data_IF_226844419844
#
_entry.id   IF_226844419844
#
_cell.length_a   1.000
_cell.length_b   1.000
_cell.length_c   1.000
_cell.angle_alpha   90.00
_cell.angle_beta   90.00
_cell.angle_gamma   90.00
#
_symmetry.space_group_name_H-M   'P 1'
#
loop_
_entity.id
_entity.type
_entity.pdbx_description
1 polymer ?
#
# COMPACT_ATOMS: atom_id res chain seq x y z
N UNK A 1 -13.36 -19.93 -53.73
CA UNK A 1 -11.93 -20.71 -53.01
C UNK A 1 -11.36 -20.40 -52.08
N UNK A 2 -11.53 -20.45 -51.02
CA UNK A 2 -10.55 -21.35 -50.20
C UNK A 2 -9.39 -21.34 -50.09
N UNK A 3 -8.50 -20.38 -49.17
CA UNK A 3 -7.49 -20.70 -49.09
C UNK A 3 -7.36 -20.50 -47.02
N UNK A 4 -6.66 -21.85 -46.90
CA UNK A 4 -7.02 -22.63 -45.59
C UNK A 4 -5.73 -21.65 -44.98
N UNK A 5 -5.85 -20.88 -43.97
CA UNK A 5 -4.30 -20.41 -42.90
C UNK A 5 -4.67 -20.44 -41.46
N UNK A 6 -4.20 -21.45 -40.88
CA UNK A 6 -4.09 -22.06 -39.40
C UNK A 6 -3.94 -20.20 -38.63
N UNK A 7 -5.17 -20.83 -37.56
CA UNK A 7 -5.08 -20.12 -36.51
C UNK A 7 -4.32 -21.27 -35.14
N UNK A 8 -3.01 -21.35 -35.73
CA UNK A 8 -1.77 -21.46 -34.21
C UNK A 8 -2.35 -20.33 -33.30
N UNK A 9 -2.86 -20.62 -32.14
CA UNK A 9 -2.98 -19.91 -30.78
C UNK A 9 -2.01 -19.25 -30.17
N UNK A 10 -0.94 -17.73 -30.28
CA UNK A 10 -0.52 -17.44 -29.52
C UNK A 10 -0.99 -16.84 -28.03
N UNK A 11 -0.57 -17.94 -27.52
CA UNK A 11 -1.24 -17.44 -26.25
C UNK A 11 0.31 -16.23 -26.01
N UNK A 12 -0.31 -15.08 -26.16
CA UNK A 12 -0.18 -13.80 -25.43
C UNK A 12 0.33 -13.98 -23.69
N UNK A 13 1.51 -14.47 -24.34
CA UNK A 13 2.05 -14.30 -22.39
C UNK A 13 2.31 -12.80 -22.58
N UNK A 14 1.17 -12.60 -21.35
CA UNK A 14 1.37 -11.23 -21.30
C UNK A 14 2.56 -10.99 -20.56
N UNK A 15 3.74 -9.97 -20.66
CA UNK A 15 4.76 -9.36 -19.89
C UNK A 15 4.44 -8.84 -18.70
N UNK A 16 4.89 -10.30 -17.82
CA UNK A 16 4.87 -9.82 -16.56
C UNK A 16 6.30 -8.51 -16.29
N UNK A 17 4.92 -7.31 -16.17
CA UNK A 17 5.96 -6.41 -15.80
C UNK A 17 6.76 -6.93 -14.35
N UNK A 18 9.05 -7.10 -14.93
CA UNK A 18 9.19 -7.64 -13.75
C UNK A 18 9.80 -7.56 -12.33
N UNK A 19 9.62 -8.66 -11.78
CA UNK A 19 9.65 -8.32 -10.07
C UNK A 19 11.01 -7.34 -9.97
N UNK A 20 11.48 -7.07 -8.82
CA UNK A 20 12.65 -6.93 -8.39
C UNK A 20 13.33 -8.02 -7.42
N UNK A 21 14.30 -8.16 -7.10
CA UNK A 21 14.97 -8.97 -6.50
C UNK A 21 16.15 -8.61 -5.37
N UNK A 22 15.97 -8.81 -4.31
CA UNK A 22 16.52 -8.00 -3.18
C UNK A 22 17.54 -9.60 -2.77
N UNK A 23 18.64 -9.36 -2.47
CA UNK A 23 19.89 -10.35 -2.19
C UNK A 23 20.98 -10.11 -1.00
N UNK A 24 20.63 -11.04 0.30
CA UNK A 24 21.94 -10.92 1.63
C UNK A 24 22.96 -11.52 1.62
N UNK A 25 23.79 -11.28 1.10
CA UNK A 25 25.25 -12.47 1.35
C UNK A 25 26.65 -11.97 1.68
N UNK A 26 26.66 -12.36 2.71
CA UNK A 26 28.07 -12.21 3.51
C UNK A 26 27.80 -11.43 3.95
N UNK A 27 26.43 -10.18 4.81
CA UNK A 27 26.60 -9.11 5.26
C UNK A 27 26.31 -8.24 4.31
N UNK A 28 26.19 -8.60 2.76
CA UNK A 28 25.91 -7.16 2.12
C UNK A 28 24.15 -7.33 1.57
N UNK A 29 24.11 -6.12 1.26
CA UNK A 29 22.64 -6.26 0.30
C UNK A 29 22.91 -5.72 -0.80
N UNK A 30 22.36 -6.30 -2.01
CA UNK A 30 21.98 -6.12 -3.31
C UNK A 30 20.95 -6.18 -3.86
N UNK A 31 20.50 -5.29 -4.96
CA UNK A 31 19.11 -4.95 -5.59
C UNK A 31 19.70 -5.38 -6.70
N UNK A 32 18.35 -5.55 -7.66
CA UNK A 32 18.80 -6.04 -9.05
C UNK A 32 17.13 -5.46 -9.40
N UNK A 33 16.95 -4.62 -10.29
CA UNK A 33 15.67 -4.00 -11.48
C UNK A 33 15.39 -4.56 -12.16
N UNK A 34 14.81 -5.49 -12.59
CA UNK A 34 14.25 -6.38 -13.84
C UNK A 34 13.44 -5.09 -14.79
N UNK A 35 12.71 -4.34 -14.00
CA UNK A 35 11.96 -2.95 -14.73
C UNK A 35 11.84 -2.04 -13.44
N UNK A 36 11.74 -0.36 -13.89
CA UNK A 36 12.17 0.68 -13.12
C UNK A 36 10.12 0.63 -12.25
N UNK A 37 10.32 0.32 -10.73
CA UNK A 37 9.27 0.57 -10.08
C UNK A 37 8.40 1.76 -9.72
N UNK A 38 7.05 1.45 -9.60
CA UNK A 38 6.32 3.15 -9.92
C UNK A 38 6.73 3.51 -8.66
N UNK A 39 7.09 4.85 -8.79
CA UNK A 39 7.60 5.82 -7.96
C UNK A 39 9.18 5.04 -7.56
N UNK A 40 9.58 5.66 -6.05
CA UNK A 40 10.60 4.86 -5.25
C UNK A 40 9.90 3.79 -4.37
N UNK A 41 9.24 2.97 -4.61
CA UNK A 41 9.07 1.84 -3.99
C UNK A 41 9.49 0.90 -3.57
N UNK A 42 10.83 0.33 -4.59
CA UNK A 42 11.82 -0.86 -4.53
C UNK A 42 12.70 -0.39 -3.74
N UNK A 43 12.73 1.05 -3.31
CA UNK A 43 14.17 1.87 -3.01
C UNK A 43 13.95 2.01 -1.53
N UNK A 44 12.48 2.33 -1.11
CA UNK A 44 11.97 2.36 0.11
C UNK A 44 12.23 0.75 0.66
N UNK A 45 11.53 0.03 -0.28
CA UNK A 45 11.23 -1.78 0.30
C UNK A 45 12.86 -1.92 0.56
N UNK A 46 14.01 -1.86 -0.17
CA UNK A 46 15.00 -1.78 0.18
C UNK A 46 15.74 -1.89 1.04
N UNK A 47 15.59 -0.43 1.48
CA UNK A 47 15.48 0.45 2.92
C UNK A 47 15.61 0.18 4.03
N UNK A 48 14.37 -0.73 4.12
CA UNK A 48 13.59 -1.97 5.05
C UNK A 48 14.98 -2.84 5.42
N UNK A 49 14.74 -3.70 4.68
CA UNK A 49 15.89 -4.56 4.25
C UNK A 49 17.64 -4.08 4.96
N UNK A 50 17.92 -3.14 4.22
CA UNK A 50 19.15 -2.29 4.44
C UNK A 50 19.37 -2.69 6.36
N UNK A 51 17.76 -1.69 6.47
CA UNK A 51 17.74 -1.92 8.55
C UNK A 51 17.53 -3.00 9.29
N UNK A 52 17.04 -3.91 8.81
CA UNK A 52 17.35 -5.64 9.23
C UNK A 52 18.70 -5.63 9.41
N UNK A 53 19.34 -5.93 8.34
CA UNK A 53 21.16 -5.85 8.50
C UNK A 53 21.71 -5.44 9.59
N UNK A 54 21.37 -4.04 9.67
CA UNK A 54 21.64 -3.22 10.27
C UNK A 54 21.85 -3.36 11.97
N UNK A 55 20.06 -3.56 12.26
CA UNK A 55 19.06 -4.43 13.46
C UNK A 55 20.03 -5.87 13.98
N UNK A 56 20.13 -6.42 13.11
CA UNK A 56 20.48 -7.67 13.15
C UNK A 56 21.81 -8.51 12.78
N UNK A 57 23.09 -8.17 12.77
CA UNK A 57 24.25 -7.97 12.31
C UNK A 57 24.41 -9.21 12.39
N UNK A 58 24.54 -10.33 11.71
CA UNK A 58 25.02 -11.91 12.04
C UNK A 58 24.07 -12.83 12.41
N UNK A 59 23.28 -12.20 12.11
CA UNK A 59 21.63 -13.01 12.57
C UNK A 59 20.81 -13.11 10.96
N UNK A 60 21.30 -12.36 9.79
CA UNK A 60 20.55 -13.03 8.81
C UNK A 60 21.47 -13.98 7.90
N UNK A 61 20.70 -15.07 7.45
CA UNK A 61 21.42 -15.99 6.87
C UNK A 61 21.45 -15.30 5.39
N UNK A 62 22.18 -16.22 4.71
CA UNK A 62 21.89 -15.33 3.09
C UNK A 62 20.83 -15.78 2.82
N UNK A 63 20.39 -15.14 1.41
CA UNK A 63 19.10 -15.18 1.22
C UNK A 63 18.74 -14.31 -0.42
N UNK A 64 17.83 -15.05 -0.91
CA UNK A 64 17.47 -14.36 -2.01
C UNK A 64 15.71 -14.23 -2.29
N UNK A 65 15.39 -12.81 -2.22
CA UNK A 65 13.46 -12.48 -2.27
C UNK A 65 13.32 -11.56 -3.45
N UNK A 66 11.96 -12.29 -4.03
CA UNK A 66 11.69 -11.88 -5.49
C UNK A 66 10.30 -10.94 -4.90
N UNK A 67 10.19 -9.60 -5.47
CA UNK A 67 9.64 -8.87 -4.73
C UNK A 67 8.46 -7.97 -6.17
N UNK A 68 7.01 -8.42 -5.70
CA UNK A 68 6.27 -7.80 -7.02
C UNK A 68 5.96 -6.54 -6.40
N UNK A 69 6.26 -5.85 -7.45
CA UNK A 69 6.00 -3.91 -7.65
C UNK A 69 4.45 -3.45 -7.84
N UNK A 70 3.70 -4.47 -8.10
CA UNK A 70 2.22 -3.96 -8.71
C UNK A 70 1.70 -3.97 -7.37
N UNK A 71 0.14 -3.25 -7.65
CA UNK A 71 -0.82 -3.32 -6.28
C UNK A 71 -1.50 -4.50 -6.35
N UNK A 72 -1.73 -5.06 -7.27
CA UNK A 72 -2.79 -7.15 -7.09
C UNK A 72 -2.04 -7.83 -7.06
N UNK A 73 -2.03 -8.42 -6.34
CA UNK A 73 -0.96 -9.96 -6.24
C UNK A 73 -1.26 -10.82 -7.76
N UNK A 74 0.32 -11.32 -7.75
CA UNK A 74 0.32 -11.50 -9.11
C UNK A 74 0.51 -13.44 -9.31
N UNK A 75 0.72 -14.14 -8.13
CA UNK A 75 0.53 -15.52 -8.06
C UNK A 75 -1.21 -16.17 -7.98
N UNK A 76 -1.97 -16.38 -8.28
CA UNK A 76 -3.24 -16.77 -8.07
C UNK A 76 -3.12 -18.17 -7.98
N UNK A 77 -3.31 -19.06 -6.91
CA UNK A 77 -3.32 -20.38 -6.67
C UNK A 77 -3.99 -20.99 -7.88
N UNK A 78 -4.83 -20.78 -8.09
CA UNK A 78 -5.54 -21.80 -9.55
C UNK A 78 -4.66 -21.99 -10.86
N UNK A 79 -3.95 -21.10 -10.99
CA UNK A 79 -2.94 -20.93 -12.09
C UNK A 79 -1.70 -21.63 -11.30
N UNK A 80 -1.36 -21.08 -10.32
CA UNK A 80 0.12 -21.66 -10.02
C UNK A 80 0.04 -22.99 -9.05
N UNK A 81 -0.77 -23.83 -8.92
CA UNK A 81 -1.24 -25.35 -8.38
C UNK A 81 0.44 -26.01 -8.36
N UNK A 82 0.92 -26.49 -7.84
CA UNK A 82 1.91 -27.04 -7.48
C UNK A 82 1.48 -28.83 -6.65
N UNK A 83 2.34 -29.41 -7.34
CA UNK A 83 2.26 -30.89 -7.13
C UNK A 83 2.05 -31.08 -5.65
N UNK A 84 1.68 -32.19 -4.44
CA UNK A 84 1.53 -32.57 -3.02
C UNK A 84 3.27 -32.50 -2.56
N UNK A 85 3.62 -31.61 -1.64
CA UNK A 85 4.59 -31.35 -0.99
C UNK A 85 5.76 -30.67 -2.12
N UNK A 86 5.48 -29.37 -3.40
CA UNK A 86 6.13 -29.20 -3.79
C UNK A 86 5.67 -27.72 -3.63
N UNK A 87 6.51 -26.43 -2.98
CA UNK A 87 6.12 -25.38 -2.46
C UNK A 87 6.02 -24.07 -3.86
N UNK A 88 4.86 -23.51 -3.58
CA UNK A 88 5.15 -22.52 -4.87
C UNK A 88 5.83 -21.26 -5.61
N UNK A 89 6.17 -20.64 -6.25
CA UNK A 89 7.31 -19.50 -6.21
C UNK A 89 7.03 -18.51 -4.82
N UNK A 90 8.29 -18.27 -4.58
CA UNK A 90 7.91 -17.30 -3.20
C UNK A 90 8.16 -16.27 -4.08
N UNK A 91 6.77 -15.32 -3.39
CA UNK A 91 6.66 -13.96 -3.86
C UNK A 91 6.42 -13.02 -2.85
N UNK A 92 7.25 -12.24 -2.37
CA UNK A 92 6.69 -11.02 -1.12
C UNK A 92 6.36 -10.04 -1.98
N UNK A 93 4.79 -9.40 -1.39
CA UNK A 93 4.31 -8.73 -1.90
C UNK A 93 3.48 -7.85 -0.89
N UNK A 94 3.24 -6.68 -1.16
CA UNK A 94 2.66 -5.37 0.15
C UNK A 94 1.26 -6.23 0.00
N UNK A 95 0.58 -6.56 -0.38
CA UNK A 95 -0.84 -7.04 -0.99
C UNK A 95 -0.84 -8.72 -1.10
N UNK A 96 -1.55 -9.03 -0.36
CA UNK A 96 -2.16 -10.47 -0.09
C UNK A 96 -3.51 -10.82 -0.56
N UNK A 97 -4.18 -11.97 -0.99
CA UNK A 97 -5.49 -12.43 -0.91
C UNK A 97 -5.19 -13.81 -0.50
N UNK A 98 -6.54 -14.47 0.14
CA UNK A 98 -6.79 -16.07 0.14
C UNK A 98 -6.09 -16.43 -0.75
N UNK A 99 -6.49 -16.33 -2.01
CA UNK A 99 -6.77 -16.71 -3.02
C UNK A 99 -5.70 -16.53 -4.10
N UNK A 100 -4.09 -16.29 -3.38
CA UNK A 100 -3.08 -16.12 -4.28
C UNK A 100 -1.78 -16.60 -2.94
N UNK A 101 -0.64 -17.07 -3.83
CA UNK A 101 0.45 -16.88 -3.11
C UNK A 101 1.63 -16.24 -2.65
N UNK A 102 1.29 -14.87 -3.12
CA UNK A 102 2.07 -14.17 -2.81
C UNK A 102 2.15 -14.06 -1.21
N UNK A 103 2.95 -13.94 -0.49
CA UNK A 103 3.70 -13.59 1.08
C UNK A 103 3.88 -12.29 1.25
N UNK A 104 2.84 -11.88 1.85
CA UNK A 104 2.40 -10.16 2.85
C UNK A 104 4.16 -10.19 3.48
N UNK A 105 4.54 -8.47 2.81
CA UNK A 105 5.34 -7.67 3.34
C UNK A 105 5.21 -6.49 4.09
N UNK A 106 5.89 -5.74 4.64
CA UNK A 106 5.44 -4.99 4.98
C UNK A 106 5.69 -3.78 3.79
N UNK A 107 4.32 -2.84 3.34
CA UNK A 107 4.48 -1.44 2.37
C UNK A 107 5.54 -0.68 2.67
N UNK A 108 6.50 -0.28 1.94
CA UNK A 108 7.41 1.00 1.18
C UNK A 108 6.67 2.12 1.94
N UNK A 109 6.19 2.24 2.14
CA UNK A 109 5.32 3.46 3.59
C UNK A 109 6.13 3.20 5.22
N UNK A 110 6.34 2.29 5.33
CA UNK A 110 6.82 2.33 6.67
C UNK A 110 7.93 2.75 6.75
N UNK A 111 8.99 2.67 5.44
CA UNK A 111 10.35 3.50 5.39
C UNK A 111 9.69 4.96 5.29
N UNK A 112 9.25 5.10 4.24
CA UNK A 112 8.75 6.34 3.83
C UNK A 112 8.50 6.37 2.43
N UNK A 113 7.41 7.42 1.66
CA UNK A 113 6.96 8.14 0.10
C UNK A 113 7.34 9.10 -0.04
N UNK A 114 8.22 9.36 -0.26
CA UNK A 114 8.76 10.88 -1.03
C UNK A 114 8.03 11.85 -2.30
N UNK A 115 7.60 10.91 -2.94
CA UNK A 115 6.35 11.40 -3.77
C UNK A 115 5.10 12.21 -3.23
N UNK A 116 4.66 11.79 -2.35
CA UNK A 116 3.08 12.09 -1.55
C UNK A 116 3.80 12.57 -0.61
N UNK A 117 4.98 13.02 -0.20
CA UNK A 117 5.25 13.85 1.38
C UNK A 117 5.39 12.70 2.44
N UNK A 118 4.64 11.38 2.47
CA UNK A 118 4.99 10.45 3.76
C UNK A 118 6.49 10.35 4.66
N UNK A 119 6.48 10.35 5.58
CA UNK A 119 7.83 10.08 6.56
C UNK A 119 7.59 8.98 7.10
N UNK A 120 9.02 8.35 7.07
CA UNK A 120 9.17 6.86 8.07
C UNK A 120 7.86 6.82 9.05
N UNK A 121 7.43 5.50 9.07
CA UNK A 121 6.09 5.30 10.63
C UNK A 121 6.69 6.10 11.75
N UNK A 122 7.80 5.43 12.22
CA UNK A 122 8.54 5.93 13.58
C UNK A 122 8.35 7.00 13.62
N UNK A 123 8.38 8.59 12.45
CA UNK A 123 8.16 9.73 12.79
C UNK A 123 6.64 10.43 12.50
N UNK A 124 5.97 9.40 11.85
CA UNK A 124 4.79 9.76 11.40
C UNK A 124 3.46 9.44 12.41
N UNK A 125 4.09 8.69 13.23
CA UNK A 125 3.24 8.01 14.05
C UNK A 125 3.19 8.65 15.59
N UNK A 126 4.61 9.70 15.75
CA UNK A 126 4.94 10.71 16.84
C UNK A 126 4.24 11.83 16.31
N UNK A 127 4.36 12.07 15.38
CA UNK A 127 3.57 13.48 15.21
C UNK A 127 2.21 12.86 14.76
N UNK A 128 1.19 12.15 14.30
CA UNK A 128 0.47 11.82 14.12
C UNK A 128 -0.24 12.11 16.27
N UNK A 129 0.34 11.03 16.60
CA UNK A 129 -0.24 10.91 18.57
C UNK A 129 0.03 12.18 19.05
N UNK A 130 0.59 13.06 18.52
CA UNK A 130 0.79 14.48 18.91
C UNK A 130 -0.03 15.45 18.56
N UNK A 131 -0.34 15.47 17.20
CA UNK A 131 -1.48 16.13 16.92
C UNK A 131 -3.07 15.71 17.50
N UNK A 132 -2.91 14.57 17.55
CA UNK A 132 -4.28 13.92 18.05
C UNK A 132 -4.23 13.45 19.45
N UNK A 133 -3.55 13.98 20.30
CA UNK A 133 -3.97 14.74 21.74
C UNK A 133 -4.37 16.06 22.06
N UNK A 134 -4.00 16.94 20.73
CA UNK A 134 -4.45 18.40 20.59
C UNK A 134 -6.01 18.53 21.29
N UNK A 135 -6.84 17.18 20.65
CA UNK A 135 -8.51 17.54 20.22
C UNK A 135 -9.08 16.12 21.34
N UNK A 136 -9.23 15.99 22.67
CA UNK A 136 -9.84 15.37 23.42
C UNK A 136 -10.89 14.22 22.30
N UNK A 137 -11.05 12.57 21.89
CA UNK A 137 -11.97 12.08 21.67
C UNK A 137 -13.16 12.26 21.94
N UNK A 138 -13.72 12.86 22.64
CA UNK A 138 -14.97 13.27 22.66
C UNK A 138 -15.53 14.60 21.89
N UNK A 139 -14.64 15.42 21.81
CA UNK A 139 -14.36 16.68 21.11
C UNK A 139 -14.55 16.69 20.03
N UNK A 140 -13.63 15.45 19.19
CA UNK A 140 -13.91 15.67 17.69
C UNK A 140 -15.07 15.45 16.86
N UNK A 141 -15.29 15.91 16.04
CA UNK A 141 -16.15 15.71 14.85
C UNK A 141 -17.15 14.38 15.08
N UNK A 142 -18.15 14.25 14.97
CA UNK A 142 -18.79 13.12 15.52
C UNK A 142 -19.32 12.14 14.18
N UNK A 143 -18.98 13.13 13.25
CA UNK A 143 -19.44 12.64 11.60
C UNK A 143 -18.38 11.56 10.80
N UNK A 144 -18.49 10.38 10.31
CA UNK A 144 -17.37 9.17 9.52
C UNK A 144 -16.59 10.49 8.39
N UNK A 145 -15.72 9.91 8.55
CA UNK A 145 -14.39 10.93 7.77
C UNK A 145 -13.61 10.33 6.63
N UNK A 146 -13.56 10.57 5.40
CA UNK A 146 -13.20 9.77 4.38
C UNK A 146 -12.37 11.21 3.58
N UNK A 147 -10.74 10.66 2.86
CA UNK A 147 -10.12 11.81 1.99
C UNK A 147 -9.16 10.45 1.43
N UNK A 148 -9.70 11.13 -0.12
CA UNK A 148 -8.66 9.91 -1.01
C UNK A 148 -9.20 10.34 -2.42
N UNK A 149 -8.55 9.23 -3.11
CA UNK A 149 -8.89 9.59 -5.01
C UNK A 149 -9.96 8.01 -4.94
N UNK A 150 -11.22 9.06 -5.59
CA UNK A 150 -12.40 8.09 -5.73
C UNK A 150 -12.07 6.88 -6.84
N UNK A 151 -11.47 7.12 -8.20
CA UNK A 151 -11.50 6.82 -9.02
C UNK A 151 -10.39 5.80 -9.25
N UNK A 152 -9.56 5.18 -8.07
CA UNK A 152 -8.86 3.83 -8.11
C UNK A 152 -9.53 2.59 -7.94
N UNK A 153 -11.02 2.62 -7.59
CA UNK A 153 -11.42 1.47 -7.37
C UNK A 153 -13.05 1.53 -7.37
N UNK A 154 -13.91 1.07 -7.54
CA UNK A 154 -15.65 0.57 -7.54
C UNK A 154 -16.37 1.06 -6.59
N UNK A 155 -15.37 0.55 -5.09
CA UNK A 155 -15.65 0.58 -3.80
C UNK A 155 -15.53 2.40 -2.96
N UNK A 156 -14.50 2.82 -3.80
CA UNK A 156 -14.42 4.31 -3.44
C UNK A 156 -15.39 5.21 -4.27
N UNK A 157 -15.45 5.32 -5.19
CA UNK A 157 -16.81 5.00 -6.18
C UNK A 157 -18.25 5.20 -5.59
N UNK A 158 -18.45 4.02 -5.36
CA UNK A 158 -19.48 3.85 -4.37
C UNK A 158 -20.03 4.89 -3.27
N UNK A 159 -18.41 4.25 -2.40
CA UNK A 159 -18.71 5.55 -1.10
C UNK A 159 -18.93 6.87 -1.22
N UNK A 160 -18.56 7.33 -2.34
CA UNK A 160 -19.06 8.78 -2.72
C UNK A 160 -20.40 9.04 -2.63
N UNK A 161 -20.82 8.20 -3.00
CA UNK A 161 -22.72 8.20 -2.71
C UNK A 161 -23.29 8.74 -1.84
N UNK A 162 -22.29 8.40 -0.45
CA UNK A 162 -22.63 8.55 1.03
C UNK A 162 -22.72 10.24 1.48
N UNK A 163 -22.11 10.92 0.19
CA UNK A 163 -22.21 12.48 0.13
C UNK A 163 -23.30 12.86 0.57
N UNK A 164 -23.79 13.61 1.79
CA UNK A 164 -24.63 14.87 1.97
C UNK A 164 -25.53 14.95 0.93
N UNK A 165 -26.65 14.98 0.90
CA UNK A 165 -27.60 15.86 -0.40
C UNK A 165 -28.59 16.77 0.68
N UNK A 166 -29.36 17.43 0.12
CA UNK A 166 -30.90 18.12 1.23
C UNK A 166 -31.71 16.82 1.48
N UNK A 167 -31.51 15.88 0.86
CA UNK A 167 -32.53 15.11 1.43
C UNK A 167 -32.31 14.29 2.00
N UNK A 168 -31.09 13.58 2.67
CA UNK A 168 -30.45 12.49 3.36
C UNK A 168 -28.78 13.05 3.80
N UNK A 169 -28.76 12.82 5.00
CA UNK A 169 -27.18 12.79 5.63
C UNK A 169 -27.12 11.56 6.64
N UNK A 170 -25.58 10.59 5.70
CA UNK A 170 -25.61 10.28 6.11
C UNK A 170 -24.42 9.94 7.36
N UNK A 171 -24.13 11.36 7.64
CA UNK A 171 -22.85 11.90 8.77
C UNK A 171 -21.56 11.30 8.05
N UNK A 172 -21.48 11.07 6.69
CA UNK A 172 -20.22 10.94 5.67
C UNK A 172 -20.08 12.20 5.78
N UNK A 173 -18.67 12.72 5.57
CA UNK A 173 -17.94 13.83 5.31
C UNK A 173 -16.44 13.10 4.57
N UNK A 174 -16.94 13.13 3.35
CA UNK A 174 -16.19 12.18 1.98
C UNK A 174 -15.65 13.64 1.25
N UNK A 175 -14.47 13.49 0.93
CA UNK A 175 -13.69 14.64 -0.04
C UNK A 175 -12.69 13.97 -0.73
N UNK A 176 -13.03 14.59 -2.25
CA UNK A 176 -11.85 14.04 -3.18
C UNK A 176 -10.12 14.42 -3.45
N UNK A 177 -9.27 14.23 -3.39
CA UNK A 177 -7.96 14.77 -3.29
C UNK A 177 -7.35 14.87 -4.71
N UNK A 178 -7.57 16.17 -5.17
CA UNK A 178 -6.69 16.91 -5.87
C UNK A 178 -5.27 16.72 -5.94
N UNK A 179 -4.71 15.48 -6.84
CA UNK A 179 -3.29 15.09 -6.58
C UNK A 179 -2.23 16.30 -7.16
N UNK A 180 -2.57 17.25 -8.20
CA UNK A 180 -2.08 18.26 -8.87
C UNK A 180 -1.60 19.49 -8.13
N UNK A 181 -3.05 20.18 -7.22
CA UNK A 181 -3.07 21.15 -5.81
C UNK A 181 -2.10 20.61 -4.72
N UNK A 182 -2.51 19.24 -4.64
CA UNK A 182 -1.75 18.67 -3.41
C UNK A 182 -0.07 18.60 -3.66
N UNK A 183 0.18 17.94 -4.80
CA UNK A 183 1.66 17.90 -4.92
C UNK A 183 2.42 19.77 -5.03
N UNK A 184 1.43 20.36 -6.10
CA UNK A 184 1.89 21.52 -5.71
C UNK A 184 2.36 22.63 -4.61
N UNK A 185 1.20 21.86 -3.75
CA UNK A 185 1.44 22.48 -2.27
C UNK A 185 1.80 22.34 -1.63
N UNK A 186 2.91 21.24 -1.80
CA UNK A 186 3.58 20.35 -1.04
C UNK A 186 2.77 19.79 0.22
N UNK A 187 1.70 19.02 -0.45
CA UNK A 187 0.64 18.29 0.59
C UNK A 187 0.33 18.87 1.90
N UNK A 188 0.74 20.07 2.18
CA UNK A 188 0.30 20.82 3.44
C UNK A 188 -1.72 20.44 3.78
N UNK A 189 -2.27 20.16 2.92
CA UNK A 189 -3.67 19.89 3.20
C UNK A 189 -3.76 18.43 3.22
N UNK A 190 -3.02 17.87 3.25
CA UNK A 190 -3.31 15.83 3.40
C UNK A 190 -2.25 15.42 3.93
N UNK A 191 -1.40 16.37 5.29
CA UNK A 191 -0.76 15.87 6.08
C UNK A 191 -1.67 14.72 7.00
N UNK A 192 -1.04 13.57 7.12
CA UNK A 192 -1.60 12.64 7.82
C UNK A 192 -1.44 12.93 9.30
N UNK A 193 -1.06 13.57 10.09
CA UNK A 193 -1.16 14.46 11.78
C UNK A 193 -2.59 14.97 11.80
N UNK A 194 -2.73 15.82 10.56
CA UNK A 194 -4.04 16.99 10.63
C UNK A 194 -4.99 16.60 10.48
N UNK A 195 -5.30 14.87 10.08
CA UNK A 195 -6.15 14.04 9.52
C UNK A 195 -7.09 13.43 11.16
N UNK A 196 -6.64 13.87 11.88
CA UNK A 196 -7.19 12.94 13.29
C UNK A 196 -8.10 14.39 14.28
N UNK A 197 -9.29 14.43 13.38
CA UNK A 197 -10.05 16.08 14.04
C UNK A 197 -11.97 14.87 13.75
N UNK A 198 -11.73 13.80 13.50
CA UNK A 198 -13.06 12.90 13.49
C UNK A 198 -12.85 11.75 14.14
N UNK A 199 -13.81 11.27 14.88
CA UNK A 199 -14.56 10.39 15.44
C UNK A 199 -14.68 8.81 15.10
N UNK A 200 -14.56 9.19 13.53
CA UNK A 200 -14.74 7.95 12.89
C UNK A 200 -14.23 8.03 11.99
N UNK A 201 -13.12 7.44 11.09
CA UNK A 201 -12.01 7.23 10.22
C UNK A 201 -12.61 6.50 9.16
N UNK A 202 -12.54 6.16 7.67
CA UNK A 202 -13.23 5.26 7.08
C UNK A 202 -12.18 5.42 6.25
N UNK A 203 -11.96 3.17 6.56
CA UNK A 203 -11.23 2.51 5.89
C UNK A 203 -11.57 1.84 4.70
N UNK A 204 -11.37 2.18 3.81
CA UNK A 204 -11.78 2.17 2.23
C UNK A 204 -10.66 1.16 1.34
N UNK A 205 -10.35 -0.08 0.35
CA UNK A 205 -9.37 -0.48 -0.09
C UNK A 205 -9.64 0.58 -1.97
N UNK A 206 -8.08 0.37 -2.04
CA UNK A 206 -8.28 0.88 -3.03
C UNK A 206 -8.00 -0.13 -3.92
N UNK A 207 -6.89 0.13 -5.43
CA UNK A 207 -6.75 -0.83 -6.66
C UNK A 207 -6.29 -2.42 -5.73
N UNK A 208 -5.94 -2.46 -4.93
CA UNK A 208 -5.65 -3.28 -3.92
C UNK A 208 -5.81 -2.85 -2.27
N UNK A 209 -5.05 -3.64 -1.27
CA UNK A 209 -5.44 -2.83 -0.12
C UNK A 209 -4.83 -1.02 0.07
N UNK A 210 -5.36 -0.79 1.25
CA UNK A 210 -4.81 0.86 1.32
C UNK A 210 -3.89 1.14 2.17
N UNK A 211 -2.77 1.41 2.38
CA UNK A 211 -1.75 1.93 3.20
C UNK A 211 -1.91 2.65 3.91
N UNK A 212 -3.13 3.38 3.50
CA UNK A 212 -3.34 4.19 4.72
C UNK A 212 -4.49 3.57 6.27
N UNK A 213 -4.20 2.75 6.44
CA UNK A 213 -4.92 2.09 7.45
C UNK A 213 -4.20 2.23 8.69
N UNK A 214 -2.48 2.02 8.77
CA UNK A 214 -1.88 2.22 10.03
C UNK A 214 -2.07 3.78 9.83
N UNK A 215 -2.09 4.67 9.52
CA UNK A 215 -2.40 5.86 10.04
C UNK A 215 -3.74 6.28 10.28
N UNK A 216 -4.75 5.60 10.10
CA UNK A 216 -5.99 5.73 10.12
C UNK A 216 -5.95 5.62 11.98
N UNK A 217 -5.94 3.77 12.18
CA UNK A 217 -5.17 3.64 13.77
C UNK A 217 -4.81 4.17 14.51
N UNK A 218 -3.73 5.21 14.31
CA UNK A 218 -2.91 5.90 14.35
C UNK A 218 -3.08 6.83 15.49
N UNK A 219 -4.20 7.48 14.92
CA UNK A 219 -4.98 8.43 15.41
C UNK A 219 -5.64 8.10 16.82
N UNK A 220 -5.79 7.07 17.56
CA UNK A 220 -6.46 6.63 18.62
C UNK A 220 -5.39 5.70 19.29
N UNK A 221 -4.43 5.86 19.18
CA UNK A 221 -3.17 4.99 19.84
C UNK A 221 -2.84 4.87 21.19
N UNK A 222 -3.04 6.19 21.50
CA UNK A 222 -2.44 6.74 22.96
C UNK A 222 -3.85 7.79 23.60
N UNK A 223 -4.98 7.52 23.19
CA UNK A 223 -6.41 8.04 24.02
C UNK A 223 -6.58 7.57 25.26
N UNK A 224 -5.39 7.37 26.00
CA UNK A 224 -5.40 6.80 27.84
C UNK A 224 -6.56 7.88 28.19
N UNK A 225 -7.56 7.05 28.58
CA UNK A 225 -8.47 7.83 29.26
C UNK A 225 -8.56 7.91 31.02
#
# INVERSE_FOLDING_TARGET
MKGHGDHQGGHRVEEVAGPFQARHLQGKAYLEQFHRAWQTRDVFTLWGIVQLLRFYPGRLPDLEMMFCREDLPVLPKRDNQQPEGVAPPAMFHYCGHQSAFDIPFPDWSFWGWPEVNIKPWETSLKDIQREAAKIMWRKRNPNAFWKGNPWVSPKRSELMKCQPTKDMDWHARLYTVNWDHEHSSGYKKSRLEDQCTHRYKIYVEGRAWSVSEKYILACDAEAKY
#
